data_IF_851031907208
#
_entry.id   IF_851031907208
#
_cell.length_a   1.000
_cell.length_b   1.000
_cell.length_c   1.000
_cell.angle_alpha   90.00
_cell.angle_beta   90.00
_cell.angle_gamma   90.00
#
_symmetry.space_group_name_H-M   'P 1'
#
loop_
_entity.id
_entity.type
_entity.pdbx_description
1 polymer ?
#
# COMPACT_ATOMS: atom_id res chain seq x y z
N UNK A 1 15.05 4.08 10.84
CA UNK A 1 14.79 4.25 9.29
C UNK A 1 14.19 5.32 8.69
N UNK A 2 14.35 5.92 7.87
CA UNK A 2 13.71 7.23 7.18
C UNK A 2 13.09 6.87 5.78
N UNK A 3 11.79 6.46 5.85
CA UNK A 3 11.14 6.30 4.43
C UNK A 3 11.21 7.83 3.50
N UNK A 4 11.41 7.25 2.24
CA UNK A 4 11.50 8.44 1.01
C UNK A 4 9.79 8.56 0.70
N UNK A 5 9.25 9.99 1.00
CA UNK A 5 8.17 10.08 0.37
C UNK A 5 8.00 11.16 -0.79
N UNK A 6 8.21 10.53 -2.10
CA UNK A 6 8.02 11.04 -3.60
C UNK A 6 7.32 12.26 -3.12
N UNK A 7 8.06 13.53 -3.95
CA UNK A 7 7.05 14.63 -4.24
C UNK A 7 8.01 15.54 -5.32
N UNK A 8 6.98 16.15 -6.52
CA UNK A 8 7.06 16.11 -7.59
C UNK A 8 8.52 17.48 -7.63
N UNK A 9 8.64 18.21 -6.77
CA UNK A 9 9.66 19.77 -6.76
C UNK A 9 9.19 20.56 -7.21
N UNK A 10 8.20 20.28 -8.40
CA UNK A 10 7.84 21.62 -9.13
C UNK A 10 7.12 22.84 -8.26
N UNK A 11 7.43 23.78 -8.12
CA UNK A 11 6.97 25.12 -7.20
C UNK A 11 5.62 25.77 -7.62
N UNK A 12 5.52 25.46 -9.15
CA UNK A 12 4.14 25.96 -9.98
C UNK A 12 2.80 25.40 -9.80
N UNK A 13 3.12 23.79 -8.90
CA UNK A 13 1.92 22.94 -8.63
C UNK A 13 2.30 22.88 -7.40
N UNK A 14 0.94 22.89 -6.29
CA UNK A 14 1.21 22.61 -4.97
C UNK A 14 2.35 23.20 -3.99
N UNK A 15 2.99 24.15 -4.73
CA UNK A 15 4.10 24.33 -4.06
C UNK A 15 5.39 23.09 -3.87
N UNK A 16 5.42 22.55 -4.90
CA UNK A 16 6.00 21.91 -4.90
C UNK A 16 6.35 20.39 -4.32
N UNK A 17 4.81 20.74 -3.54
CA UNK A 17 4.30 19.06 -2.73
C UNK A 17 3.76 17.87 -3.96
N UNK A 18 3.26 18.29 -4.80
CA UNK A 18 2.83 17.12 -5.73
C UNK A 18 3.13 16.03 -5.39
N UNK A 19 2.60 14.30 -5.84
CA UNK A 19 3.07 13.78 -6.07
C UNK A 19 2.90 12.34 -7.14
N UNK A 20 2.96 13.19 -8.30
CA UNK A 20 2.41 12.43 -9.73
C UNK A 20 3.69 11.41 -10.02
N UNK A 21 4.72 11.50 -9.60
CA UNK A 21 5.69 10.50 -9.98
C UNK A 21 5.35 9.35 -8.75
N UNK A 22 5.08 9.38 -7.72
CA UNK A 22 4.32 8.47 -6.93
C UNK A 22 3.24 7.90 -7.89
N UNK A 23 1.91 8.32 -8.22
CA UNK A 23 0.64 8.18 -8.76
C UNK A 23 1.33 7.43 -10.43
N UNK A 24 2.22 8.10 -11.09
CA UNK A 24 2.88 7.21 -12.22
C UNK A 24 3.69 5.88 -12.08
N UNK A 25 4.63 5.23 -10.91
CA UNK A 25 4.73 4.23 -10.13
C UNK A 25 3.78 3.40 -9.78
N UNK A 26 2.76 3.81 -9.42
CA UNK A 26 1.18 2.80 -9.25
C UNK A 26 0.47 2.29 -10.17
N UNK A 27 0.46 3.26 -11.12
CA UNK A 27 -0.39 2.92 -12.40
C UNK A 27 0.25 2.04 -13.33
N UNK A 28 1.72 2.02 -13.86
CA UNK A 28 2.70 1.68 -14.17
C UNK A 28 3.34 0.38 -13.33
N UNK A 29 4.93 0.47 -13.12
CA UNK A 29 5.49 -0.57 -12.61
C UNK A 29 4.64 -1.78 -11.55
N UNK A 30 3.88 -0.83 -10.75
CA UNK A 30 3.18 -1.72 -9.65
C UNK A 30 2.16 -2.28 -9.87
N UNK A 31 1.43 -1.90 -10.91
CA UNK A 31 0.07 -1.97 -11.72
C UNK A 31 0.55 -3.49 -12.12
N UNK A 32 1.45 -3.61 -13.05
CA UNK A 32 1.58 -4.46 -13.74
C UNK A 32 2.40 -5.64 -13.18
N UNK A 33 3.18 -5.43 -11.99
CA UNK A 33 3.87 -6.41 -11.46
C UNK A 33 2.90 -7.38 -10.84
N UNK A 34 1.44 -6.82 -10.13
CA UNK A 34 0.21 -7.19 -9.36
C UNK A 34 -0.89 -8.25 -10.16
N UNK A 35 -0.88 -7.55 -11.23
CA UNK A 35 -1.77 -8.06 -12.20
C UNK A 35 -1.73 -9.85 -12.42
N UNK A 36 -2.73 -10.26 -11.60
CA UNK A 36 -2.81 -11.86 -11.86
C UNK A 36 -2.59 -12.34 -10.28
N UNK A 37 -2.45 -11.65 -9.36
CA UNK A 37 -1.81 -12.31 -8.14
C UNK A 37 -3.07 -12.38 -7.12
N UNK A 38 -3.20 -13.00 -6.30
CA UNK A 38 -4.20 -13.48 -5.00
C UNK A 38 -4.00 -12.21 -4.04
N UNK A 39 -5.04 -11.30 -4.21
CA UNK A 39 -5.35 -10.07 -3.15
C UNK A 39 -5.53 -10.30 -1.86
N UNK A 40 -5.84 -12.09 -1.53
CA UNK A 40 -5.50 -12.60 -0.14
C UNK A 40 -4.25 -12.95 0.51
N UNK A 41 -2.82 -12.86 -0.50
CA UNK A 41 -1.88 -13.07 0.06
C UNK A 41 -1.69 -11.25 0.66
N UNK A 42 -1.29 -10.82 1.23
CA UNK A 42 -1.21 -9.19 1.63
C UNK A 42 0.53 -9.26 1.88
N UNK A 43 1.22 -10.75 2.45
CA UNK A 43 2.58 -10.96 2.50
C UNK A 43 3.13 -10.84 1.13
N UNK A 44 2.71 -11.22 0.26
CA UNK A 44 3.35 -11.90 -0.73
C UNK A 44 2.97 -10.67 -1.88
N UNK A 45 2.04 -9.86 -1.87
CA UNK A 45 1.77 -8.44 -2.42
C UNK A 45 2.67 -7.56 -2.06
N UNK A 46 3.16 -7.39 -0.52
CA UNK A 46 3.90 -6.16 0.03
C UNK A 46 5.04 -7.02 -0.41
N UNK A 47 5.51 -8.04 -0.60
CA UNK A 47 7.06 -8.44 -1.03
C UNK A 47 7.01 -8.04 -2.51
N UNK A 48 6.41 -8.38 -3.30
CA UNK A 48 6.24 -8.09 -4.71
C UNK A 48 6.96 -6.90 -4.77
N UNK A 49 6.00 -5.81 -4.15
CA UNK A 49 6.57 -4.47 -4.19
C UNK A 49 8.21 -3.84 -3.29
N UNK A 50 7.49 -4.34 -2.61
CA UNK A 50 9.36 -4.04 -1.67
C UNK A 50 10.63 -4.39 -2.39
N UNK A 51 10.56 -5.89 -3.09
CA UNK A 51 11.05 -6.31 -4.15
C UNK A 51 11.05 -5.57 -5.33
N UNK A 52 10.65 -4.78 -6.04
CA UNK A 52 10.49 -4.52 -7.44
C UNK A 52 11.07 -2.67 -7.11
N UNK A 53 10.64 -1.87 -5.82
CA UNK A 53 11.33 -0.96 -5.95
C UNK A 53 12.82 -1.33 -5.11
N UNK A 54 12.96 -2.34 -4.64
CA UNK A 54 14.97 -3.26 -4.89
C UNK A 54 15.18 -2.06 -4.00
N UNK A 55 15.21 -0.97 -3.27
CA UNK A 55 15.88 -0.16 -2.00
C UNK A 55 14.93 -0.17 -1.06
N UNK A 56 16.27 0.10 0.20
CA UNK A 56 16.06 -0.45 2.23
C UNK A 56 14.67 0.96 2.43
N UNK A 57 15.16 1.93 1.81
CA UNK A 57 13.92 3.03 2.46
C UNK A 57 13.13 3.32 1.12
N UNK A 58 12.73 2.86 0.02
CA UNK A 58 11.84 2.40 -0.43
C UNK A 58 11.88 4.11 -1.29
N UNK A 59 12.89 4.39 -1.94
CA UNK A 59 13.39 5.52 -2.38
C UNK A 59 12.91 5.40 -4.08
N UNK A 60 12.88 4.39 -4.73
CA UNK A 60 12.23 4.08 -5.73
C UNK A 60 11.15 4.65 -6.14
N UNK A 61 10.19 4.10 -5.57
CA UNK A 61 8.85 4.34 -6.04
C UNK A 61 7.97 5.07 -4.42
N UNK A 62 8.88 5.66 -3.84
CA UNK A 62 8.31 5.90 -2.64
C UNK A 62 7.83 5.16 -1.77
N UNK A 63 7.56 5.57 -0.50
CA UNK A 63 6.94 4.53 0.48
C UNK A 63 5.69 4.85 0.61
N UNK A 64 5.26 5.67 0.17
CA UNK A 64 3.48 6.50 0.00
C UNK A 64 2.96 6.04 -0.98
N UNK A 65 3.84 5.90 -2.37
CA UNK A 65 3.10 4.35 -3.39
C UNK A 65 2.96 3.36 -2.63
N UNK A 66 4.09 2.33 -2.23
CA UNK A 66 4.08 1.08 -1.89
C UNK A 66 2.59 1.02 -1.09
N UNK A 67 2.64 1.67 0.29
CA UNK A 67 1.64 2.11 1.37
C UNK A 67 0.57 2.33 0.62
N UNK A 68 0.25 2.95 -0.23
CA UNK A 68 -1.39 3.20 -0.97
C UNK A 68 -1.85 1.77 -1.82
N UNK A 69 -1.30 1.25 -2.30
CA UNK A 69 -1.45 0.12 -2.86
C UNK A 69 -1.69 -0.92 -1.89
N UNK A 70 -0.85 -1.36 -1.12
CA UNK A 70 -1.08 -2.14 0.13
C UNK A 70 -2.16 -1.95 1.05
N UNK A 71 -2.60 -0.75 1.13
CA UNK A 71 -4.05 -0.43 1.73
C UNK A 71 -5.05 -0.34 1.35
N UNK A 72 -4.75 -0.44 -0.22
CA UNK A 72 -5.92 -0.63 -1.15
C UNK A 72 -6.32 -2.47 -1.73
N UNK A 73 -5.21 -2.78 -1.66
CA UNK A 73 -5.25 -4.32 -1.77
C UNK A 73 -5.76 -5.14 -0.53
N UNK A 74 -5.93 -4.39 1.02
CA UNK A 74 -6.18 -5.23 2.01
C UNK A 74 -7.96 -4.57 1.91
N UNK A 75 -8.34 -3.20 1.12
CA UNK A 75 -9.62 -3.42 1.30
C UNK A 75 -10.16 -4.70 0.08
N UNK A 76 -9.40 -4.74 -0.78
CA UNK A 76 -10.29 -5.47 -2.01
C UNK A 76 -10.51 -6.60 -1.62
N UNK A 77 -9.38 -7.42 -0.78
CA UNK A 77 -9.24 -8.66 0.12
C UNK A 77 -10.74 -8.70 0.84
N UNK A 78 -10.66 -7.91 1.77
CA UNK A 78 -12.03 -7.60 2.66
C UNK A 78 -13.19 -7.85 2.12
N UNK A 79 -13.38 -6.88 0.99
CA UNK A 79 -14.45 -6.98 0.44
C UNK A 79 -14.80 -8.00 -0.47
N UNK A 80 -13.85 -8.58 -0.82
CA UNK A 80 -13.87 -10.46 -1.75
C UNK A 80 -14.14 -11.22 -0.48
N UNK A 81 -13.86 -10.77 0.68
CA UNK A 81 -14.30 -11.96 1.94
C UNK A 81 -15.43 -11.71 2.44
N UNK A 82 -16.66 -10.82 1.68
CA UNK A 82 -17.65 -10.03 2.54
C UNK A 82 -17.19 -9.23 3.73
N UNK A 83 -16.47 -9.17 4.39
CA UNK A 83 -15.61 -9.10 5.87
C UNK A 83 -15.74 -7.55 5.67
N UNK A 84 -15.62 -6.80 6.94
CA UNK A 84 -15.00 -5.26 6.93
C UNK A 84 -13.75 -5.31 7.04
N UNK A 85 -13.07 -3.97 6.91
CA UNK A 85 -11.95 -4.11 6.96
C UNK A 85 -10.88 -4.25 8.25
N UNK A 86 -11.72 -3.91 9.18
CA UNK A 86 -10.84 -3.80 10.25
C UNK A 86 -11.21 -5.60 10.66
N UNK A 87 -11.36 -6.52 10.39
CA UNK A 87 -11.89 -7.24 10.22
C UNK A 87 -10.96 -8.41 9.77
N UNK A 88 -10.62 -7.90 8.45
CA UNK A 88 -9.53 -8.28 7.68
C UNK A 88 -8.22 -8.12 8.75
N UNK A 89 -7.98 -6.83 8.44
CA UNK A 89 -6.61 -6.52 9.54
C UNK A 89 -6.04 -7.24 10.25
N UNK A 90 -7.61 -7.58 11.65
CA UNK A 90 -7.62 -8.63 12.30
C UNK A 90 -6.97 -10.38 11.77
N UNK A 91 -7.64 -10.40 11.26
CA UNK A 91 -7.22 -11.81 10.66
C UNK A 91 -5.45 -12.02 10.48
N UNK A 92 -4.80 -10.73 9.55
CA UNK A 92 -3.69 -10.39 9.04
C UNK A 92 -3.07 -10.52 10.40
N UNK A 93 -2.81 -9.78 11.18
CA UNK A 93 -2.67 -9.68 12.44
C UNK A 93 -2.22 -10.88 13.24
N UNK A 94 -3.20 -12.07 12.81
CA UNK A 94 -3.24 -13.15 14.10
C UNK A 94 -4.33 -13.40 15.20
N UNK A 95 -5.21 -11.88 15.34
CA UNK A 95 -5.97 -11.79 16.60
C UNK A 95 -7.36 -11.64 16.07
N UNK A 96 -7.60 -12.40 15.85
CA UNK A 96 -9.02 -12.54 14.87
C UNK A 96 -10.04 -12.14 15.86
N UNK A 97 -11.17 -11.62 15.87
CA UNK A 97 -12.16 -11.15 16.87
C UNK A 97 -11.61 -10.08 18.29
N UNK A 98 -10.34 -9.94 18.09
CA UNK A 98 -10.06 -8.86 19.19
C UNK A 98 -10.22 -7.46 18.46
N UNK A 99 -11.02 -6.76 18.29
CA UNK A 99 -10.96 -5.34 17.85
C UNK A 99 -11.18 -4.18 18.76
N UNK A 100 -10.22 -3.04 18.61
CA UNK A 100 -9.92 -1.92 19.44
C UNK A 100 -10.82 -1.64 20.00
N UNK A 101 -12.30 -1.31 19.59
CA UNK A 101 -13.25 -0.63 19.74
C UNK A 101 -14.27 -1.32 20.39
N UNK A 102 -14.08 -1.93 21.82
CA UNK A 102 -14.68 -1.79 22.67
C UNK A 102 -15.79 -0.53 23.12
N UNK A 103 -16.62 0.25 22.42
CA UNK A 103 -17.69 0.87 23.56
C UNK A 103 -17.81 0.28 24.69
N UNK A 104 -17.58 0.21 25.63
CA UNK A 104 -18.00 -0.31 26.61
C UNK A 104 -18.24 0.65 27.87
#
# INVERSE_FOLDING_TARGET
MKLWNWRDGDKSRFLGKGVTKAVAAVNGPIAQALIGKDAKDQAGIDKIMIDLDGTENKSKFGANAILAVSLANAKAAAAAKGMPLYEHIAELNGTPGKYLCRFR
#
